data_IF_945648067870
#
_entry.id   IF_945648067870
#
_cell.length_a   1.000
_cell.length_b   1.000
_cell.length_c   1.000
_cell.angle_alpha   90.00
_cell.angle_beta   90.00
_cell.angle_gamma   90.00
#
_symmetry.space_group_name_H-M   'P 1'
#
loop_
_entity.id
_entity.type
_entity.pdbx_description
1 polymer ?
#
# COMPACT_ATOMS: atom_id res chain seq x y z
N UNK A 1 -28.19 15.58 -13.93
CA UNK A 1 -29.33 14.77 -12.88
C UNK A 1 -28.72 13.36 -11.66
N UNK A 2 -27.96 14.60 -11.30
CA UNK A 2 -28.31 14.36 -9.52
C UNK A 2 -29.02 13.44 -8.99
N UNK A 3 -28.44 12.93 -7.95
CA UNK A 3 -28.38 13.84 -6.41
C UNK A 3 -27.43 12.77 -4.94
N UNK A 4 -27.20 13.46 -4.12
CA UNK A 4 -26.52 12.50 -3.02
C UNK A 4 -25.58 12.38 -2.38
N UNK A 5 -24.39 13.27 -2.09
CA UNK A 5 -24.46 13.34 -0.86
C UNK A 5 -24.65 12.79 0.33
N UNK A 6 -23.21 12.62 1.32
CA UNK A 6 -23.13 12.18 2.93
C UNK A 6 -23.00 11.01 3.13
N UNK A 7 -22.49 10.43 4.05
CA UNK A 7 -21.81 11.16 5.31
C UNK A 7 -20.60 9.43 5.90
N UNK A 8 -19.33 9.81 5.95
CA UNK A 8 -18.99 9.96 7.67
C UNK A 8 -19.86 9.63 8.56
N UNK A 9 -18.57 8.68 9.40
CA UNK A 9 -18.58 8.27 10.67
C UNK A 9 -18.60 6.70 11.15
N UNK A 10 -17.87 6.29 11.42
CA UNK A 10 -17.03 5.94 12.54
C UNK A 10 -17.82 5.39 13.57
N UNK A 11 -17.41 4.77 14.57
CA UNK A 11 -17.69 4.39 16.16
C UNK A 11 -18.06 2.75 15.34
N UNK A 12 -18.22 1.91 16.16
CA UNK A 12 -17.28 1.39 17.24
C UNK A 12 -17.25 0.00 17.58
N UNK A 13 -16.10 -0.82 17.91
CA UNK A 13 -16.55 -1.86 18.73
C UNK A 13 -17.41 -2.45 19.34
N UNK A 14 -19.19 -2.70 19.88
CA UNK A 14 -19.55 -2.91 20.87
C UNK A 14 -19.66 -4.59 20.62
N UNK A 15 -18.98 -4.93 21.52
CA UNK A 15 -19.75 -6.91 21.43
C UNK A 15 -20.74 -7.13 22.02
N UNK A 16 -21.35 -8.62 22.62
CA UNK A 16 -21.64 -8.88 23.03
C UNK A 16 -21.31 -11.01 22.77
N UNK A 17 -20.68 -11.56 23.86
CA UNK A 17 -20.59 -12.88 23.91
C UNK A 17 -21.66 -13.73 23.36
N UNK A 18 -21.03 -14.92 22.18
CA UNK A 18 -22.00 -16.04 22.04
C UNK A 18 -20.48 -16.96 21.34
N UNK A 19 -21.17 -18.36 21.59
CA UNK A 19 -20.41 -19.49 21.25
C UNK A 19 -19.53 -19.54 20.06
N UNK A 20 -18.29 -19.89 19.63
CA UNK A 20 -17.09 -19.93 18.88
C UNK A 20 -17.78 -21.16 18.05
N UNK A 21 -18.46 -21.50 17.60
CA UNK A 21 -19.10 -22.63 16.32
C UNK A 21 -18.36 -21.78 14.95
N UNK A 22 -17.50 -22.77 14.67
CA UNK A 22 -16.55 -22.86 13.45
C UNK A 22 -17.56 -22.30 12.30
N UNK A 23 -17.08 -21.02 11.28
CA UNK A 23 -18.28 -20.58 10.11
C UNK A 23 -18.00 -21.48 9.12
N UNK A 24 -19.35 -21.92 8.80
CA UNK A 24 -19.59 -23.18 7.57
C UNK A 24 -18.67 -22.29 6.04
N UNK A 25 -18.75 -23.16 5.54
CA UNK A 25 -17.07 -22.89 4.09
C UNK A 25 -18.18 -21.90 3.34
N UNK A 26 -17.91 -20.36 3.96
CA UNK A 26 -18.33 -19.78 2.68
C UNK A 26 -17.22 -19.20 1.42
N UNK A 27 -17.64 -19.82 0.04
CA UNK A 27 -16.73 -19.76 -0.91
C UNK A 27 -15.72 -18.55 -0.95
N UNK A 28 -14.77 -18.76 -0.52
CA UNK A 28 -13.54 -17.33 0.13
C UNK A 28 -13.31 -17.13 -1.54
N UNK A 29 -12.98 -16.35 -1.74
CA UNK A 29 -12.29 -15.71 -3.17
C UNK A 29 -11.15 -14.85 -2.74
N UNK A 30 -10.45 -15.35 -1.56
CA UNK A 30 -9.22 -15.28 -1.33
C UNK A 30 -8.64 -16.07 -0.45
N UNK A 31 -7.58 -16.71 -0.79
CA UNK A 31 -6.96 -17.11 0.19
C UNK A 31 -6.42 -17.00 1.66
N UNK A 32 -5.96 -15.48 1.50
CA UNK A 32 -4.91 -14.85 2.26
C UNK A 32 -6.01 -14.93 3.58
N UNK A 33 -7.58 -14.86 3.84
CA UNK A 33 -8.04 -14.86 4.97
C UNK A 33 -7.93 -15.08 6.07
N UNK A 34 -7.05 -16.22 6.29
CA UNK A 34 -6.90 -17.53 7.23
C UNK A 34 -5.53 -17.16 7.21
N UNK A 35 -4.77 -16.53 7.04
CA UNK A 35 -3.48 -16.78 7.31
C UNK A 35 -2.21 -16.19 8.14
N UNK A 36 -2.31 -17.17 9.71
CA UNK A 36 -1.75 -16.39 10.61
C UNK A 36 -0.26 -16.18 10.08
N UNK A 37 0.01 -14.73 9.80
CA UNK A 37 1.39 -14.56 10.00
C UNK A 37 2.26 -14.85 11.12
N UNK A 38 3.46 -15.85 10.97
CA UNK A 38 4.77 -16.03 11.95
C UNK A 38 4.89 -14.87 12.38
N UNK A 39 5.40 -14.12 14.20
CA UNK A 39 6.37 -13.05 14.22
C UNK A 39 7.34 -12.54 13.69
N UNK A 40 8.13 -13.44 13.07
CA UNK A 40 9.23 -12.73 11.61
C UNK A 40 8.69 -12.50 10.63
N UNK A 41 7.59 -13.12 9.82
CA UNK A 41 6.56 -12.27 8.99
C UNK A 41 6.21 -11.04 9.34
N UNK A 42 5.72 -10.87 10.40
CA UNK A 42 5.28 -9.39 10.73
C UNK A 42 5.82 -7.98 10.85
N UNK A 43 7.26 -8.65 11.93
CA UNK A 43 8.39 -7.71 12.20
C UNK A 43 8.80 -7.18 10.88
N UNK A 44 9.39 -8.05 9.50
CA UNK A 44 9.61 -7.71 7.96
C UNK A 44 8.67 -6.64 7.89
N UNK A 45 7.21 -7.09 7.65
CA UNK A 45 6.21 -6.07 7.01
C UNK A 45 6.29 -5.09 7.70
N UNK A 46 6.43 -4.33 9.07
CA UNK A 46 6.51 -3.67 9.84
C UNK A 46 7.60 -2.94 9.24
N UNK A 47 8.86 -3.50 9.65
CA UNK A 47 9.83 -2.80 9.13
C UNK A 47 10.09 -2.30 7.87
N UNK A 48 9.42 -2.84 6.51
CA UNK A 48 9.66 -2.26 5.67
C UNK A 48 8.52 -1.31 5.53
N UNK A 49 7.35 -1.16 6.29
CA UNK A 49 6.26 -0.06 6.25
C UNK A 49 7.18 1.01 7.01
N UNK A 50 8.16 0.68 7.93
CA UNK A 50 8.27 1.93 8.48
C UNK A 50 9.64 2.62 7.58
N UNK A 51 10.34 2.01 7.17
CA UNK A 51 11.43 2.43 5.76
C UNK A 51 11.03 2.91 4.81
N UNK A 52 9.67 2.82 4.22
CA UNK A 52 9.32 3.31 3.14
C UNK A 52 8.57 4.56 3.72
N UNK A 53 8.23 4.79 4.46
CA UNK A 53 7.55 6.25 5.25
C UNK A 53 8.63 6.95 4.83
N UNK A 54 9.66 6.35 6.00
CA UNK A 54 10.79 7.82 6.45
C UNK A 54 11.73 8.33 5.38
N UNK A 55 12.18 6.96 4.38
CA UNK A 55 13.19 6.87 3.56
C UNK A 55 12.66 7.60 1.96
N UNK A 56 11.76 7.19 1.80
CA UNK A 56 11.13 7.65 0.07
C UNK A 56 9.48 8.26 0.65
N UNK A 57 9.35 8.12 0.98
CA UNK A 57 7.49 8.73 0.72
C UNK A 57 7.69 10.07 1.45
N UNK A 58 8.46 10.37 2.84
CA UNK A 58 8.67 11.79 3.12
C UNK A 58 9.71 12.60 2.33
N UNK A 59 10.27 12.22 1.71
CA UNK A 59 11.23 12.93 0.48
C UNK A 59 10.37 13.08 -1.00
N UNK A 60 9.72 12.67 -1.59
CA UNK A 60 8.89 11.98 -2.55
C UNK A 60 7.43 13.17 -2.29
N UNK A 61 6.76 13.21 -1.14
CA UNK A 61 6.16 13.81 -0.44
C UNK A 61 6.53 15.15 -0.36
N UNK A 62 7.62 15.20 0.02
CA UNK A 62 7.90 16.69 0.03
C UNK A 62 8.47 17.42 -1.27
N UNK A 63 8.93 17.21 -2.27
CA UNK A 63 9.59 17.15 -3.57
C UNK A 63 7.99 17.86 -4.31
N UNK A 64 7.29 16.62 -4.11
CA UNK A 64 6.07 17.27 -4.82
C UNK A 64 5.13 18.22 -4.34
N UNK A 65 5.23 18.63 -2.90
CA UNK A 65 4.60 19.52 -2.41
C UNK A 65 5.10 20.96 -3.07
N UNK A 66 6.50 20.85 -2.36
CA UNK A 66 7.36 22.15 -2.87
C UNK A 66 7.11 22.58 -4.27
N UNK A 67 7.12 21.59 -5.32
CA UNK A 67 7.35 21.84 -6.94
C UNK A 67 5.97 22.24 -6.73
N UNK A 68 5.15 21.90 -6.30
CA UNK A 68 3.48 21.95 -6.49
C UNK A 68 3.18 23.48 -6.22
N UNK A 69 3.93 23.90 -5.07
CA UNK A 69 3.44 25.53 -4.34
C UNK A 69 4.69 26.47 -5.09
N UNK A 70 6.04 26.01 -5.45
CA UNK A 70 6.77 26.95 -6.82
C UNK A 70 5.77 27.33 -8.08
N UNK A 71 5.06 26.07 -8.14
CA UNK A 71 4.70 26.50 -9.91
C UNK A 71 3.32 27.13 -9.40
N UNK A 72 2.47 27.01 -7.89
CA UNK A 72 1.36 28.05 -8.08
C UNK A 72 2.02 29.45 -7.76
N UNK A 73 2.96 29.55 -7.12
CA UNK A 73 3.52 30.78 -6.64
C UNK A 73 3.92 31.31 -8.12
N UNK A 74 4.41 30.71 -9.03
CA UNK A 74 4.77 31.46 -10.46
C UNK A 74 3.43 31.78 -11.14
N UNK A 75 2.54 31.32 -10.78
CA UNK A 75 1.64 31.38 -11.85
C UNK A 75 0.74 30.37 -12.71
N UNK A 76 1.63 29.38 -12.76
CA UNK A 76 1.76 28.03 -13.69
C UNK A 76 0.24 27.28 -13.51
N UNK A 77 -0.30 27.47 -11.84
CA UNK A 77 -1.31 26.60 -11.54
C UNK A 77 -2.43 27.99 -10.51
N UNK A 78 -3.55 28.09 -11.01
CA UNK A 78 -4.76 29.39 -10.84
C UNK A 78 -4.56 28.86 -9.06
N UNK A 79 -4.14 29.39 -8.20
CA UNK A 79 -4.90 29.45 -7.06
C UNK A 79 -6.64 29.87 -6.93
N UNK A 80 -6.90 28.95 -6.00
CA UNK A 80 -8.08 29.17 -5.41
C UNK A 80 -8.57 30.19 -4.61
N UNK A 81 -9.81 31.25 -5.02
CA UNK A 81 -9.74 32.42 -3.93
C UNK A 81 -9.81 31.81 -2.72
N UNK A 82 -10.54 30.91 -2.44
CA UNK A 82 -11.03 30.99 -1.16
C UNK A 82 -9.88 29.78 -0.06
N UNK A 83 -8.93 29.06 -0.70
CA UNK A 83 -8.17 28.10 -0.35
C UNK A 83 -6.59 28.51 -0.67
N UNK A 84 -6.04 28.80 -1.46
CA UNK A 84 -5.18 29.45 -2.52
C UNK A 84 -4.40 28.20 -2.59
N UNK A 85 -3.08 28.05 -2.61
CA UNK A 85 -2.52 26.89 -3.01
C UNK A 85 -2.86 26.00 -2.36
N UNK A 86 -3.52 25.44 -1.09
CA UNK A 86 -3.12 24.62 -0.22
C UNK A 86 -4.15 23.22 -0.88
N UNK A 87 -5.20 23.09 -1.37
CA UNK A 87 -6.12 21.84 -1.77
C UNK A 87 -4.65 21.31 -2.80
N UNK A 88 -4.12 22.01 -4.07
CA UNK A 88 -2.90 21.49 -4.87
C UNK A 88 -2.10 21.15 -4.21
N UNK A 89 -1.72 21.34 -3.37
CA UNK A 89 -0.37 20.92 -2.60
C UNK A 89 -0.77 19.50 -2.03
N UNK A 90 -1.89 19.56 -1.33
CA UNK A 90 -2.54 18.36 -0.47
C UNK A 90 -2.44 17.24 -1.36
N UNK A 91 -3.16 17.34 -2.52
CA UNK A 91 -3.01 16.41 -3.80
C UNK A 91 -1.75 16.08 -3.85
N UNK A 92 -1.11 17.01 -4.65
CA UNK A 92 0.42 16.33 -4.75
C UNK A 92 0.97 15.42 -4.29
N UNK A 93 0.91 15.88 -2.61
CA UNK A 93 1.56 15.61 -1.21
C UNK A 93 1.28 13.80 -1.33
N UNK A 94 -0.47 13.82 -1.19
CA UNK A 94 -1.25 12.59 -1.62
C UNK A 94 -0.55 11.74 -2.33
N UNK A 95 -0.53 12.26 -3.59
CA UNK A 95 0.17 11.37 -5.13
C UNK A 95 1.48 11.44 -4.73
N UNK A 96 2.77 11.75 -4.19
CA UNK A 96 3.33 11.98 -3.85
C UNK A 96 3.97 10.78 -3.14
N UNK A 97 3.28 10.17 -1.81
CA UNK A 97 2.96 9.33 -1.26
C UNK A 97 2.67 7.98 -1.76
N UNK A 98 1.24 7.94 -2.56
CA UNK A 98 1.34 6.36 -3.61
C UNK A 98 2.47 6.50 -4.55
N UNK A 99 2.96 7.18 -4.74
CA UNK A 99 4.03 6.88 -6.18
C UNK A 99 5.17 6.73 -4.87
N UNK A 100 5.73 6.70 -3.82
CA UNK A 100 6.77 6.69 -2.61
C UNK A 100 6.45 5.11 -2.53
N UNK A 101 5.47 4.38 -1.92
CA UNK A 101 4.69 3.39 -1.65
C UNK A 101 4.82 2.35 -2.14
N UNK A 102 4.54 2.67 -3.43
CA UNK A 102 4.28 1.95 -5.22
C UNK A 102 5.96 1.53 -5.13
N UNK A 103 6.48 2.59 -5.46
CA UNK A 103 8.15 2.39 -5.76
C UNK A 103 9.20 1.44 -4.76
N UNK A 104 8.36 1.75 -3.44
CA UNK A 104 9.24 0.76 -2.14
C UNK A 104 8.44 -0.89 -2.18
N UNK A 105 8.13 -0.92 -2.55
CA UNK A 105 7.05 -2.67 -2.00
C UNK A 105 7.38 -3.49 -3.43
N UNK A 106 8.82 -2.84 -4.16
CA UNK A 106 9.31 -4.26 -5.32
C UNK A 106 10.55 -4.46 -4.31
N UNK A 107 11.14 -3.19 -3.19
CA UNK A 107 12.46 -3.79 -2.43
C UNK A 107 11.78 -4.33 -1.44
N UNK A 108 10.97 -3.95 -1.12
CA UNK A 108 10.17 -5.18 -0.08
C UNK A 108 9.81 -6.38 0.08
N UNK A 109 9.67 -6.57 -1.50
CA UNK A 109 9.54 -8.25 -1.79
C UNK A 109 10.53 -8.61 -1.66
N UNK A 110 12.03 -8.12 -2.09
CA UNK A 110 13.23 -8.83 -1.84
C UNK A 110 14.04 -9.05 -0.91
N UNK A 111 13.11 -8.14 0.20
CA UNK A 111 13.54 -8.54 1.54
C UNK A 111 13.25 -9.39 2.07
N UNK A 112 11.24 -9.72 1.69
CA UNK A 112 10.48 -10.65 2.32
C UNK A 112 11.33 -12.03 1.61
N UNK A 113 11.47 -11.77 0.01
CA UNK A 113 12.01 -13.04 -0.33
C UNK A 113 13.72 -13.98 0.46
N UNK A 114 14.06 -12.71 1.25
CA UNK A 114 15.75 -13.18 1.75
C UNK A 114 15.20 -13.78 3.74
N UNK A 115 13.70 -13.90 3.91
CA UNK A 115 13.62 -14.42 5.03
C UNK A 115 14.10 -16.13 5.34
N UNK A 116 14.56 -16.07 6.48
CA UNK A 116 14.21 -17.84 6.74
C UNK A 116 13.48 -18.69 5.96
N UNK A 117 13.97 -19.82 5.68
CA UNK A 117 12.88 -20.85 5.23
C UNK A 117 12.10 -21.59 6.16
N UNK A 118 12.32 -21.50 7.55
CA UNK A 118 10.66 -21.58 7.89
C UNK A 118 9.45 -20.47 8.21
N UNK A 119 9.68 -19.49 7.33
CA UNK A 119 8.31 -18.85 7.04
C UNK A 119 7.49 -19.47 5.58
N UNK A 120 6.92 -19.42 6.10
CA UNK A 120 5.74 -20.19 4.89
C UNK A 120 5.61 -18.88 3.50
N UNK A 121 5.72 -17.91 3.82
CA UNK A 121 5.44 -16.56 2.92
C UNK A 121 6.54 -15.96 1.94
N UNK A 122 7.76 -16.20 2.73
CA UNK A 122 8.95 -16.02 2.12
C UNK A 122 8.86 -17.20 1.14
N UNK A 123 8.95 -18.91 1.29
CA UNK A 123 8.61 -19.69 0.42
C UNK A 123 7.40 -19.19 -0.55
N UNK A 124 6.41 -19.06 -0.52
CA UNK A 124 5.50 -19.12 -1.03
C UNK A 124 6.05 -18.33 -2.49
N UNK A 125 6.59 -16.61 -1.86
CA UNK A 125 7.13 -15.79 -2.58
C UNK A 125 8.16 -15.81 -3.97
N UNK A 126 8.97 -16.75 -3.40
CA UNK A 126 10.15 -17.38 -3.86
C UNK A 126 9.82 -17.84 -4.84
N UNK A 127 8.65 -19.16 -4.71
CA UNK A 127 7.97 -20.20 -5.64
C UNK A 127 7.45 -18.99 -7.06
N UNK A 128 6.96 -18.05 -6.84
CA UNK A 128 5.84 -16.91 -7.53
C UNK A 128 7.18 -16.18 -8.60
N UNK A 129 7.88 -16.05 -7.73
CA UNK A 129 9.07 -15.12 -8.95
C UNK A 129 9.96 -16.10 -9.63
N UNK A 130 9.78 -16.95 -9.42
CA UNK A 130 10.50 -18.36 -9.98
C UNK A 130 9.94 -18.61 -11.06
N UNK A 131 8.44 -18.53 -11.04
CA UNK A 131 7.83 -19.20 -11.97
C UNK A 131 7.02 -18.02 -12.89
N UNK A 132 7.38 -16.70 -12.67
CA UNK A 132 6.87 -15.28 -13.17
C UNK A 132 8.67 -14.98 -14.37
N UNK A 133 9.77 -15.71 -13.60
CA UNK A 133 10.88 -15.45 -14.37
C UNK A 133 10.96 -16.40 -16.09
N UNK A 134 10.39 -17.69 -15.81
CA UNK A 134 10.34 -18.39 -16.45
C UNK A 134 8.58 -18.21 -17.26
N UNK A 135 8.07 -17.83 -16.84
CA UNK A 135 7.22 -17.29 -17.93
C UNK A 135 7.43 -16.11 -19.18
N UNK A 136 8.60 -15.40 -18.64
CA UNK A 136 9.04 -14.00 -19.22
C UNK A 136 10.46 -14.73 -20.13
N UNK A 137 10.74 -15.53 -19.99
CA UNK A 137 11.50 -16.46 -21.02
C UNK A 137 11.83 -16.70 -22.26
N UNK A 138 11.81 -16.04 -23.10
CA UNK A 138 11.09 -16.37 -24.43
C UNK A 138 12.10 -17.52 -25.03
N UNK A 139 12.83 -17.89 -24.98
CA UNK A 139 12.60 -19.30 -25.00
C UNK A 139 12.15 -20.61 -25.08
N UNK A 140 10.70 -20.23 -23.88
CA UNK A 140 10.08 -22.09 -23.55
C UNK A 140 8.56 -21.38 -24.51
N UNK A 141 8.77 -20.64 -25.30
CA UNK A 141 7.85 -20.38 -26.18
C UNK A 141 7.50 -20.31 -27.80
N UNK A 142 9.01 -21.47 -27.81
CA UNK A 142 8.77 -22.22 -29.04
C UNK A 142 9.32 -23.50 -29.54
#
# INVERSE_FOLDING_TARGET
MSDKTKNEKEESCDKPESKWTCPEARNVTHPLRYYEFSPDEIKALEECDRESFYQRCVPFSSVFAATTYACVKNGVLKSNPHFGAFPKVMLAAILGHYYGRISYLMECDKKLRRLPSDSHLGNVMRQYYIEKQNDSDPKKKK
#
